data_IF_112214119644
#
_entry.id   IF_112214119644
#
_cell.length_a   1.000
_cell.length_b   1.000
_cell.length_c   1.000
_cell.angle_alpha   90.00
_cell.angle_beta   90.00
_cell.angle_gamma   90.00
#
_symmetry.space_group_name_H-M   'P 1'
#
loop_
_entity.id
_entity.type
_entity.pdbx_description
1 polymer ?
#
# COMPACT_ATOMS: atom_id res chain seq x y z
N UNK A 1 -16.79 -36.62 -6.82
CA UNK A 1 -15.83 -36.55 -7.99
C UNK A 1 -14.72 -34.77 -7.38
N UNK A 2 -15.65 -34.32 -6.44
CA UNK A 2 -14.79 -32.91 -5.77
C UNK A 2 -13.69 -32.72 -5.28
N UNK A 3 -13.50 -34.30 -4.10
CA UNK A 3 -12.82 -34.37 -3.33
C UNK A 3 -11.67 -35.63 -4.14
N UNK A 4 -12.06 -36.16 -4.49
CA UNK A 4 -10.93 -36.88 -5.39
C UNK A 4 -9.66 -35.94 -5.72
N UNK A 5 -10.52 -34.77 -6.63
CA UNK A 5 -10.15 -33.74 -7.76
C UNK A 5 -8.73 -33.13 -6.54
N UNK A 6 -9.46 -32.71 -5.84
CA UNK A 6 -8.47 -31.52 -4.87
C UNK A 6 -7.67 -32.85 -3.79
N UNK A 7 -7.59 -33.86 -4.14
CA UNK A 7 -6.56 -34.90 -3.62
C UNK A 7 -5.08 -34.86 -4.57
N UNK A 8 -5.99 -35.52 -5.83
CA UNK A 8 -4.95 -35.58 -6.89
C UNK A 8 -4.25 -34.29 -7.43
N UNK A 9 -4.88 -32.84 -7.20
CA UNK A 9 -4.28 -31.79 -7.32
C UNK A 9 -3.43 -31.49 -5.97
N UNK A 10 -3.51 -31.40 -4.85
CA UNK A 10 -2.05 -31.61 -3.85
C UNK A 10 -0.93 -32.46 -3.81
N UNK A 11 -1.52 -33.89 -4.01
CA UNK A 11 -0.26 -34.51 -4.81
C UNK A 11 0.80 -34.37 -6.01
N UNK A 12 0.28 -33.30 -6.55
CA UNK A 12 0.89 -32.77 -8.21
C UNK A 12 1.59 -31.63 -7.36
N UNK A 13 0.84 -30.62 -6.45
CA UNK A 13 1.72 -29.53 -6.20
C UNK A 13 2.73 -29.91 -5.42
N UNK A 14 2.63 -31.14 -4.33
CA UNK A 14 3.88 -31.50 -3.57
C UNK A 14 5.07 -31.81 -4.37
N UNK A 15 4.49 -32.86 -5.60
CA UNK A 15 5.66 -33.32 -6.64
C UNK A 15 6.54 -32.21 -7.04
N UNK A 16 5.59 -31.38 -7.72
CA UNK A 16 5.81 -30.22 -8.59
C UNK A 16 7.07 -29.31 -7.38
N UNK A 17 6.50 -28.68 -5.85
CA UNK A 17 7.27 -28.87 -4.98
C UNK A 17 8.73 -29.24 -5.17
N UNK A 18 8.75 -30.65 -4.72
CA UNK A 18 10.13 -31.20 -4.75
C UNK A 18 11.03 -31.09 -6.14
N UNK A 19 10.07 -31.23 -6.96
CA UNK A 19 11.30 -30.87 -8.09
C UNK A 19 11.99 -29.56 -7.57
N UNK A 20 11.05 -28.72 -7.59
CA UNK A 20 11.67 -26.73 -7.89
C UNK A 20 12.89 -26.90 -6.17
N UNK A 21 12.75 -27.41 -5.01
CA UNK A 21 13.74 -27.77 -4.21
C UNK A 21 14.75 -28.33 -4.54
N UNK A 22 14.98 -29.57 -5.53
CA UNK A 22 15.87 -29.92 -6.00
C UNK A 22 16.86 -29.06 -7.07
N UNK A 23 15.84 -28.39 -7.96
CA UNK A 23 16.08 -27.17 -8.72
C UNK A 23 17.30 -26.39 -8.27
N UNK A 24 16.82 -25.61 -7.60
CA UNK A 24 16.70 -24.03 -6.48
C UNK A 24 16.90 -24.24 -5.32
N UNK A 25 17.26 -25.51 -4.53
CA UNK A 25 17.47 -25.55 -3.38
C UNK A 25 16.26 -25.39 -2.20
N UNK A 26 16.63 -25.47 -1.28
CA UNK A 26 15.55 -24.72 0.20
C UNK A 26 15.97 -23.71 0.64
N UNK A 27 15.08 -23.47 0.96
CA UNK A 27 15.31 -21.83 1.26
C UNK A 27 15.05 -21.62 3.00
N UNK A 28 15.91 -21.20 3.79
CA UNK A 28 15.71 -20.69 4.93
C UNK A 28 15.88 -19.33 5.00
N UNK A 29 15.49 -18.93 6.78
CA UNK A 29 15.32 -17.78 7.25
C UNK A 29 16.68 -17.65 8.55
N UNK A 30 17.87 -17.93 8.35
CA UNK A 30 18.66 -17.66 9.48
C UNK A 30 19.62 -16.84 8.79
N UNK A 31 19.80 -15.65 9.37
CA UNK A 31 20.34 -14.47 8.84
C UNK A 31 22.19 -15.08 9.31
N UNK A 32 22.47 -15.28 10.36
CA UNK A 32 24.11 -15.84 10.70
C UNK A 32 24.67 -16.61 9.55
N UNK A 33 24.14 -17.30 8.41
CA UNK A 33 24.42 -18.04 7.62
C UNK A 33 24.59 -17.12 6.55
N UNK A 34 24.74 -15.58 6.56
CA UNK A 34 24.60 -14.70 5.64
C UNK A 34 25.89 -13.58 5.85
N UNK A 35 26.71 -14.89 5.82
CA UNK A 35 28.36 -14.02 5.22
C UNK A 35 28.84 -13.98 3.82
N UNK A 36 27.76 -12.67 3.04
CA UNK A 36 28.28 -12.72 1.51
C UNK A 36 28.21 -11.32 1.32
N UNK A 37 29.73 -11.63 0.70
CA UNK A 37 30.54 -9.99 0.04
C UNK A 37 29.22 -9.82 -1.00
N UNK A 38 28.01 -10.69 -1.51
CA UNK A 38 27.01 -10.28 -2.20
C UNK A 38 26.01 -9.49 -1.81
N UNK A 39 26.14 -8.54 -0.38
CA UNK A 39 25.13 -8.20 -0.10
C UNK A 39 25.54 -6.98 0.39
N UNK A 40 25.24 -5.72 0.24
CA UNK A 40 25.35 -4.38 0.75
C UNK A 40 24.70 -4.25 1.77
N UNK A 41 23.92 -3.68 2.63
CA UNK A 41 22.67 -3.38 3.10
C UNK A 41 23.18 -1.33 3.95
N UNK A 42 22.54 -0.38 3.66
CA UNK A 42 23.07 0.66 3.85
C UNK A 42 21.95 1.02 4.62
N UNK A 43 21.73 2.15 5.68
CA UNK A 43 20.97 2.59 6.39
C UNK A 43 20.65 4.04 6.03
N UNK A 44 19.58 4.86 5.99
CA UNK A 44 19.49 6.16 6.01
C UNK A 44 19.52 7.01 7.56
N UNK A 45 20.12 8.06 6.87
CA UNK A 45 20.55 8.84 8.14
C UNK A 45 19.22 9.90 8.36
N UNK A 46 18.33 10.75 7.59
CA UNK A 46 17.72 11.49 7.63
C UNK A 46 16.16 10.82 7.80
N UNK A 47 15.54 9.53 7.08
CA UNK A 47 14.30 9.34 6.98
C UNK A 47 14.50 8.31 8.05
N UNK A 48 13.60 8.64 9.02
CA UNK A 48 13.58 7.72 10.18
C UNK A 48 12.10 7.11 10.31
N UNK A 49 12.77 5.67 11.31
CA UNK A 49 10.87 4.91 11.60
C UNK A 49 10.59 5.30 12.83
N UNK A 50 9.46 5.08 13.09
CA UNK A 50 8.41 5.53 14.48
C UNK A 50 9.66 5.07 15.78
N UNK A 51 10.50 4.10 15.73
CA UNK A 51 11.87 3.65 16.29
C UNK A 51 12.96 4.54 16.51
N UNK A 52 13.28 5.65 15.78
CA UNK A 52 14.42 6.89 15.34
C UNK A 52 15.53 6.24 14.94
N UNK A 53 15.68 4.64 13.98
CA UNK A 53 15.42 3.67 13.51
C UNK A 53 16.20 4.34 12.30
N UNK A 54 17.41 4.55 11.19
CA UNK A 54 16.94 4.60 9.75
C UNK A 54 16.34 3.29 8.79
N UNK A 55 15.64 3.48 7.99
CA UNK A 55 15.30 2.60 7.11
C UNK A 55 16.83 1.95 6.15
N UNK A 56 16.50 0.23 6.13
CA UNK A 56 17.54 -0.19 5.50
C UNK A 56 17.48 -0.38 4.32
N UNK A 57 18.34 -0.63 2.96
CA UNK A 57 18.40 -0.96 1.84
C UNK A 57 19.24 -1.71 1.78
N UNK A 58 18.66 -2.48 1.10
CA UNK A 58 19.91 -3.80 0.97
C UNK A 58 20.31 -3.93 -0.85
N UNK A 59 21.13 -4.34 -1.42
CA UNK A 59 21.89 -4.36 -2.51
C UNK A 59 22.36 -5.95 -2.67
N UNK A 60 22.20 -6.84 -3.53
CA UNK A 60 22.33 -8.07 -3.77
C UNK A 60 22.55 -8.37 -4.66
N UNK A 61 23.99 -8.84 -5.31
CA UNK A 61 24.42 -9.38 -6.78
C UNK A 61 24.46 -10.70 -6.68
N UNK A 62 23.50 -11.11 -8.23
CA UNK A 62 22.60 -11.62 -8.25
C UNK A 62 21.78 -12.58 -7.77
N UNK A 63 20.60 -11.84 -6.48
CA UNK A 63 19.69 -11.84 -5.93
C UNK A 63 18.84 -12.38 -6.62
N UNK A 64 17.96 -12.87 -6.00
CA UNK A 64 16.35 -13.07 -6.26
C UNK A 64 15.09 -12.91 -5.57
N UNK A 65 14.14 -12.26 -6.38
CA UNK A 65 13.05 -12.05 -5.54
C UNK A 65 12.03 -13.69 -6.17
N UNK A 66 11.06 -13.90 -4.73
CA UNK A 66 10.38 -14.89 -5.18
C UNK A 66 8.88 -14.07 -4.37
N UNK A 67 7.39 -14.06 -5.38
CA UNK A 67 6.45 -13.55 -4.63
C UNK A 67 5.20 -14.94 -5.35
N UNK A 68 4.32 -15.03 -4.09
CA UNK A 68 3.50 -16.37 -4.30
C UNK A 68 2.13 -15.25 -4.68
N UNK A 69 1.90 -14.04 -3.65
CA UNK A 69 0.76 -13.13 -3.83
C UNK A 69 1.97 -11.81 -3.48
N UNK A 70 1.00 -11.47 -3.74
CA UNK A 70 1.43 -9.40 -3.66
C UNK A 70 1.76 -8.94 -2.33
N UNK A 71 1.37 -9.92 -1.42
CA UNK A 71 1.33 -9.96 0.63
C UNK A 71 2.65 -10.84 0.66
N UNK A 72 2.84 -11.29 -0.53
CA UNK A 72 3.96 -12.65 0.07
C UNK A 72 5.05 -12.36 -0.92
N UNK A 73 6.63 -11.85 -0.64
CA UNK A 73 8.03 -11.75 -0.70
C UNK A 73 8.37 -12.48 -0.33
N UNK A 74 9.80 -12.55 -0.97
CA UNK A 74 11.03 -13.00 -0.06
C UNK A 74 11.91 -12.71 -1.09
N UNK A 75 12.64 -12.13 -0.61
CA UNK A 75 14.25 -11.09 -1.05
C UNK A 75 15.08 -12.65 -0.45
N UNK A 76 16.24 -13.01 -1.70
CA UNK A 76 16.81 -13.98 -1.44
C UNK A 76 18.29 -14.31 -1.70
N UNK A 77 18.90 -14.15 -1.18
CA UNK A 77 20.86 -14.35 -1.45
C UNK A 77 20.18 -16.00 -1.48
N UNK A 78 21.41 -16.20 -2.77
CA UNK A 78 21.18 -18.45 -2.51
C UNK A 78 20.23 -18.86 -1.95
N UNK A 79 19.90 -19.17 -0.98
CA UNK A 79 19.05 -20.44 -0.42
C UNK A 79 18.26 -19.35 1.09
N UNK A 80 18.46 -18.14 1.37
CA UNK A 80 18.11 -17.62 2.59
C UNK A 80 17.25 -16.69 2.11
N UNK A 81 16.39 -16.49 3.07
CA UNK A 81 15.53 -15.27 2.43
C UNK A 81 16.29 -14.21 3.54
N UNK A 82 16.28 -12.92 3.37
CA UNK A 82 16.51 -11.60 3.92
C UNK A 82 15.31 -10.99 4.50
N UNK A 83 15.41 -10.95 5.89
CA UNK A 83 14.06 -11.03 6.56
C UNK A 83 13.68 -9.68 7.01
N UNK A 84 14.41 -8.23 7.16
CA UNK A 84 14.05 -7.03 6.80
C UNK A 84 13.31 -6.82 5.52
N UNK A 85 13.93 -7.34 4.42
CA UNK A 85 13.16 -6.76 2.96
C UNK A 85 12.12 -8.40 2.58
N UNK A 86 11.92 -9.26 3.19
CA UNK A 86 11.05 -10.31 2.93
C UNK A 86 9.56 -10.02 3.64
N UNK A 87 8.75 -10.54 3.59
CA UNK A 87 7.49 -9.68 3.73
C UNK A 87 6.08 -10.90 3.43
N UNK A 88 6.14 -11.00 4.73
CA UNK A 88 4.05 -12.27 4.16
C UNK A 88 2.99 -11.69 5.54
N UNK A 89 1.74 -11.80 5.14
CA UNK A 89 1.05 -11.89 5.56
C UNK A 89 -0.15 -12.69 5.25
N UNK A 90 -0.72 -12.85 6.58
CA UNK A 90 -2.10 -14.04 6.07
C UNK A 90 -3.04 -13.66 7.25
N UNK A 91 -4.30 -13.08 6.96
CA UNK A 91 -5.73 -13.11 7.45
C UNK A 91 -5.29 -11.11 8.53
N UNK A 92 -4.61 -10.51 7.23
CA UNK A 92 -4.11 -9.18 7.74
C UNK A 92 -3.05 -8.85 9.05
N UNK A 93 -2.07 -10.14 9.15
CA UNK A 93 -1.21 -10.28 10.53
C UNK A 93 -0.08 -10.43 9.91
N UNK A 94 1.35 -10.07 9.91
CA UNK A 94 1.87 -10.14 9.49
C UNK A 94 2.50 -11.74 10.32
N UNK A 95 3.20 -12.45 9.28
CA UNK A 95 3.87 -13.68 9.71
C UNK A 95 5.56 -13.58 9.97
N UNK A 96 5.51 -14.83 11.08
CA UNK A 96 7.14 -14.59 11.28
C UNK A 96 7.93 -15.22 9.72
N UNK A 97 9.34 -15.17 9.79
CA UNK A 97 9.96 -15.15 8.21
C UNK A 97 10.18 -17.01 8.40
N UNK A 98 9.90 -17.73 9.69
CA UNK A 98 10.03 -19.02 9.62
C UNK A 98 8.72 -19.61 8.81
N UNK A 99 7.95 -18.99 9.28
CA UNK A 99 6.24 -19.03 8.98
C UNK A 99 6.39 -18.73 7.06
N UNK A 100 7.03 -17.95 6.03
CA UNK A 100 7.34 -17.53 4.71
C UNK A 100 7.04 -18.82 4.29
N UNK A 101 6.40 -18.86 2.96
CA UNK A 101 6.37 -19.66 1.57
C UNK A 101 6.85 -20.70 1.46
N UNK A 102 8.38 -19.33 0.98
CA UNK A 102 9.24 -19.59 0.12
C UNK A 102 10.27 -20.42 1.32
N UNK A 103 10.21 -20.27 2.63
CA UNK A 103 10.72 -21.69 3.51
C UNK A 103 10.14 -22.46 3.55
N UNK A 104 8.87 -22.86 4.06
CA UNK A 104 7.92 -24.26 3.48
C UNK A 104 8.01 -24.96 2.21
N UNK A 105 7.92 -24.17 1.46
CA UNK A 105 7.42 -24.96 0.30
C UNK A 105 7.98 -24.68 -0.73
N UNK A 106 9.36 -24.01 -0.82
CA UNK A 106 10.26 -23.51 -1.60
C UNK A 106 9.78 -22.65 -2.84
N UNK A 107 10.46 -22.70 -3.83
CA UNK A 107 10.40 -21.03 -4.88
C UNK A 107 9.57 -22.26 -6.39
N UNK A 108 8.57 -22.93 -6.20
CA UNK A 108 7.79 -23.72 -7.22
C UNK A 108 7.50 -22.94 -8.63
N UNK A 109 8.22 -22.39 -8.83
CA UNK A 109 7.88 -21.18 -9.98
C UNK A 109 9.66 -21.43 -10.78
N UNK A 110 9.05 -21.39 -12.51
CA UNK A 110 10.55 -21.12 -13.11
C UNK A 110 10.91 -19.69 -12.92
N UNK A 111 12.04 -19.70 -12.82
CA UNK A 111 12.59 -18.61 -12.55
C UNK A 111 13.52 -17.72 -13.72
N UNK A 112 12.87 -16.82 -13.99
CA UNK A 112 13.75 -15.70 -15.26
C UNK A 112 14.65 -14.68 -14.52
N UNK A 113 15.65 -14.83 -15.30
CA UNK A 113 16.72 -13.57 -15.58
C UNK A 113 16.52 -12.35 -15.98
N UNK A 114 17.21 -11.32 -15.16
CA UNK A 114 17.00 -9.92 -15.95
C UNK A 114 18.29 -9.35 -15.91
N UNK A 115 18.92 -8.61 -16.80
CA UNK A 115 20.12 -8.05 -16.85
C UNK A 115 19.86 -6.91 -16.76
N UNK A 116 20.60 -6.26 -15.48
CA UNK A 116 20.46 -5.04 -15.04
C UNK A 116 20.21 -4.50 -13.19
N UNK A 117 19.59 -3.66 -13.13
CA UNK A 117 19.62 -3.26 -12.04
C UNK A 117 17.79 -3.49 -11.18
N UNK A 118 17.57 -4.19 -10.50
CA UNK A 118 15.76 -3.68 -10.10
C UNK A 118 15.84 -3.73 -8.68
N UNK A 119 14.54 -2.75 -8.61
CA UNK A 119 14.57 -2.15 -7.29
C UNK A 119 12.69 -2.56 -6.80
N UNK A 120 13.39 -3.33 -5.70
CA UNK A 120 11.76 -4.20 -5.94
C UNK A 120 10.94 -3.09 -4.92
N UNK A 121 9.80 -3.36 -5.69
CA UNK A 121 8.55 -2.19 -4.56
C UNK A 121 7.26 -3.30 -4.29
N UNK A 122 7.25 -4.51 -3.99
CA UNK A 122 6.05 -5.86 -4.43
C UNK A 122 5.63 -5.89 -2.97
N UNK A 123 6.60 -5.14 -2.00
CA UNK A 123 5.93 -5.08 -0.20
C UNK A 123 5.19 -4.86 0.41
N UNK A 124 4.47 -4.76 0.79
CA UNK A 124 3.24 -4.89 1.10
C UNK A 124 1.65 -4.85 0.08
N UNK A 125 0.17 -4.33 0.24
CA UNK A 125 -0.69 -4.58 -0.28
C UNK A 125 -0.68 -3.69 -1.57
N UNK A 126 0.59 -3.50 -2.32
CA UNK A 126 0.83 -2.52 -3.69
C UNK A 126 0.19 -3.66 -5.08
N UNK A 127 0.03 -4.91 -4.89
CA UNK A 127 -0.30 -5.28 -5.93
C UNK A 127 -1.82 -5.25 -6.10
N UNK A 128 -2.64 -4.71 -5.46
CA UNK A 128 -3.57 -4.93 -5.36
C UNK A 128 -4.51 -3.46 -5.92
N UNK A 129 -3.51 -2.84 -6.33
CA UNK A 129 -3.89 -1.46 -6.86
C UNK A 129 -4.71 -0.53 -5.89
N UNK A 130 -4.56 -0.50 -4.96
CA UNK A 130 -5.46 0.49 -3.81
C UNK A 130 -4.37 1.35 -3.43
N UNK A 131 -5.17 2.81 -3.69
CA UNK A 131 -5.13 3.69 -3.76
C UNK A 131 -3.99 4.27 -2.68
N UNK A 132 -4.18 3.96 -1.55
CA UNK A 132 -4.21 4.09 -0.32
C UNK A 132 -2.59 3.53 -0.04
N UNK A 133 -2.70 2.19 -0.33
CA UNK A 133 -1.32 1.21 -0.31
C UNK A 133 -0.40 2.31 -1.20
N UNK A 134 -0.39 2.35 -2.64
CA UNK A 134 0.18 3.20 -3.38
C UNK A 134 1.08 4.23 -2.71
N UNK A 135 0.05 5.30 -2.29
CA UNK A 135 0.84 6.39 -1.61
C UNK A 135 1.54 5.88 -0.05
N UNK A 136 1.16 5.19 0.47
CA UNK A 136 2.06 5.15 1.72
C UNK A 136 2.33 4.05 1.86
N UNK A 137 2.90 3.07 1.06
CA UNK A 137 3.53 1.50 1.15
C UNK A 137 4.69 1.47 -0.27
N UNK A 138 4.07 2.51 -1.76
CA UNK A 138 5.09 2.01 -2.74
C UNK A 138 6.11 3.37 -2.83
N UNK A 139 5.43 4.51 -3.21
CA UNK A 139 6.11 5.76 -2.83
C UNK A 139 6.83 6.12 -1.67
N UNK A 140 6.64 6.07 -1.09
CA UNK A 140 7.82 6.27 0.26
C UNK A 140 8.68 4.95 0.22
N UNK A 141 9.02 4.24 -0.31
CA UNK A 141 10.12 3.04 -0.34
C UNK A 141 10.71 3.60 -1.83
N UNK A 142 10.33 4.22 -2.88
CA UNK A 142 11.08 5.63 -3.82
C UNK A 142 11.61 6.27 -3.15
N UNK A 143 11.30 7.18 -2.15
CA UNK A 143 11.92 8.13 -1.29
C UNK A 143 12.95 7.52 -0.67
N UNK A 144 12.90 6.30 0.07
CA UNK A 144 13.78 5.52 1.47
C UNK A 144 15.16 4.87 0.55
N UNK A 145 14.88 4.43 -0.80
CA UNK A 145 15.92 3.89 -1.95
C UNK A 145 16.66 5.27 -2.24
N UNK A 146 16.16 6.16 -2.65
CA UNK A 146 16.58 7.78 -3.52
C UNK A 146 17.36 8.64 -2.44
N UNK A 147 16.96 8.27 -0.90
CA UNK A 147 17.95 8.72 0.06
C UNK A 147 19.46 8.35 0.13
N UNK A 148 19.74 6.84 -0.38
CA UNK A 148 20.78 6.16 -0.50
C UNK A 148 21.68 5.98 -1.74
N UNK A 149 20.90 6.37 -2.81
CA UNK A 149 21.02 5.59 -4.38
C UNK A 149 20.43 6.37 -5.34
N UNK A 150 21.15 6.53 -6.58
CA UNK A 150 20.50 7.39 -7.61
C UNK A 150 19.31 6.71 -8.35
N UNK A 151 18.28 6.78 -8.40
CA UNK A 151 17.05 6.26 -9.21
C UNK A 151 17.27 6.18 -11.07
N UNK A 152 18.25 6.78 -11.15
CA UNK A 152 19.03 6.58 -12.39
C UNK A 152 20.00 5.76 -12.63
N UNK A 153 20.43 4.91 -11.83
CA UNK A 153 20.85 3.47 -11.66
C UNK A 153 19.64 2.58 -11.51
N UNK A 154 18.53 2.57 -11.59
CA UNK A 154 17.74 1.42 -11.49
C UNK A 154 17.28 1.58 -12.87
N UNK A 155 16.82 -0.21 -13.67
CA UNK A 155 16.10 -0.34 -14.97
C UNK A 155 14.88 -0.64 -15.00
N UNK A 156 14.52 -1.32 -13.21
CA UNK A 156 13.14 -1.82 -13.65
C UNK A 156 12.80 -1.59 -12.62
N UNK A 157 11.54 -1.10 -12.32
CA UNK A 157 10.88 -1.53 -11.02
C UNK A 157 10.05 -2.78 -11.06
N UNK A 158 10.10 -3.86 -9.63
CA UNK A 158 9.34 -4.86 -9.55
C UNK A 158 8.51 -4.40 -9.03
N UNK A 159 7.26 -4.65 -9.62
CA UNK A 159 5.78 -4.42 -9.20
C UNK A 159 4.71 -5.15 -9.84
N UNK A 160 3.18 -5.26 -9.17
CA UNK A 160 1.92 -5.39 -10.11
C UNK A 160 2.07 -4.60 -11.60
N UNK A 161 1.42 -4.50 -12.76
CA UNK A 161 0.65 -3.95 -13.49
C UNK A 161 -0.19 -2.78 -13.16
N UNK A 162 0.69 -1.71 -13.90
CA UNK A 162 0.43 -0.31 -13.25
C UNK A 162 -1.07 0.50 -13.82
N UNK A 163 -1.79 0.81 -13.00
CA UNK A 163 -3.14 1.53 -13.30
C UNK A 163 -2.80 2.93 -13.80
N UNK A 164 -3.42 3.60 -14.57
CA UNK A 164 -3.53 4.98 -15.60
C UNK A 164 -2.94 5.58 -14.09
N UNK A 165 -3.57 6.02 -13.41
CA UNK A 165 -3.05 6.69 -12.12
C UNK A 165 -2.11 6.66 -11.35
N UNK A 166 -1.34 5.10 -11.00
CA UNK A 166 -0.05 4.87 -10.82
C UNK A 166 1.12 5.33 -12.37
N UNK A 167 0.68 5.00 -13.22
CA UNK A 167 1.63 5.43 -13.83
C UNK A 167 1.39 7.22 -14.36
N UNK A 168 0.52 8.06 -13.74
CA UNK A 168 0.58 9.11 -13.80
C UNK A 168 0.93 9.62 -12.53
N UNK A 169 1.17 9.32 -11.60
CA UNK A 169 1.64 9.56 -10.92
C UNK A 169 3.56 9.81 -10.74
N UNK A 170 3.94 8.24 -11.39
CA UNK A 170 5.41 7.92 -11.92
C UNK A 170 5.51 8.93 -12.99
N UNK A 171 5.00 10.05 -13.38
CA UNK A 171 5.13 10.79 -14.17
C UNK A 171 5.38 11.60 -13.81
N UNK A 172 4.38 12.19 -13.09
CA UNK A 172 4.66 13.48 -11.93
C UNK A 172 5.79 13.56 -11.39
N UNK A 173 6.49 12.05 -11.24
CA UNK A 173 7.80 12.22 -10.38
C UNK A 173 8.91 11.81 -10.97
N UNK A 174 9.04 12.02 -12.67
CA UNK A 174 9.97 12.21 -13.71
C UNK A 174 10.20 10.23 -13.66
N UNK A 175 9.63 9.63 -13.04
CA UNK A 175 9.68 7.87 -13.73
C UNK A 175 9.10 7.44 -14.22
N UNK A 176 8.74 8.08 -15.57
CA UNK A 176 7.53 7.38 -16.39
C UNK A 176 8.72 6.51 -17.64
N UNK A 177 10.11 6.67 -17.65
CA UNK A 177 10.88 5.82 -18.55
C UNK A 177 11.11 4.48 -17.89
N UNK A 178 10.87 4.46 -16.09
CA UNK A 178 11.82 3.15 -15.97
C UNK A 178 10.83 1.81 -16.22
N UNK A 179 11.20 0.95 -16.67
CA UNK A 179 10.54 -0.21 -16.75
C UNK A 179 9.78 -1.14 -16.08
N UNK A 180 8.82 -2.01 -16.17
CA UNK A 180 8.43 -2.29 -15.16
C UNK A 180 8.07 -3.73 -15.46
N UNK A 181 8.55 -4.90 -14.56
CA UNK A 181 8.47 -6.03 -14.34
C UNK A 181 7.53 -6.30 -13.50
N UNK A 182 6.27 -7.07 -14.45
CA UNK A 182 5.04 -7.34 -13.52
C UNK A 182 5.91 -8.78 -12.65
N UNK A 183 5.06 -8.70 -11.39
CA UNK A 183 5.42 -9.46 -10.38
C UNK A 183 4.19 -10.49 -10.87
N UNK A 184 3.17 -10.06 -11.16
CA UNK A 184 2.32 -11.31 -11.40
C UNK A 184 2.50 -12.02 -12.38
N UNK A 185 3.27 -11.47 -13.15
CA UNK A 185 3.53 -12.66 -14.34
C UNK A 185 5.08 -12.91 -14.36
N UNK A 186 5.63 -12.63 -13.92
CA UNK A 186 7.12 -13.11 -13.51
C UNK A 186 7.29 -13.33 -11.63
N UNK A 187 6.82 -14.28 -11.08
CA UNK A 187 6.81 -14.28 -9.83
C UNK A 187 7.73 -14.79 -8.98
N UNK A 188 8.95 -15.31 -9.38
CA UNK A 188 10.18 -15.74 -9.75
C UNK A 188 11.55 -15.19 -10.55
N UNK A 189 12.44 -14.00 -10.29
CA UNK A 189 12.87 -12.99 -10.73
C UNK A 189 14.63 -13.70 -10.01
N UNK A 190 15.51 -13.41 -11.48
CA UNK A 190 16.71 -13.50 -10.65
C UNK A 190 17.40 -12.18 -11.48
N UNK A 191 18.34 -10.58 -11.31
CA UNK A 191 18.88 -10.06 -11.82
C UNK A 191 20.32 -9.91 -11.48
N UNK A 192 20.84 -8.98 -12.47
CA UNK A 192 22.31 -8.99 -12.07
C UNK A 192 22.51 -7.77 -10.81
N UNK A 193 21.51 -7.45 -10.20
CA UNK A 193 21.51 -6.54 -9.18
C UNK A 193 19.68 -6.80 -8.55
N UNK A 194 19.40 -6.90 -7.08
CA UNK A 194 18.37 -6.73 -6.43
C UNK A 194 18.63 -5.50 -5.54
N UNK A 195 17.89 -4.14 -5.55
CA UNK A 195 17.90 -4.08 -4.41
C UNK A 195 16.43 -3.79 -3.66
N UNK A 196 15.88 -3.82 -2.38
CA UNK A 196 15.13 -4.11 -1.84
C UNK A 196 15.35 -2.95 -0.37
N UNK A 197 13.97 -2.38 -0.13
CA UNK A 197 14.04 -1.52 1.27
C UNK A 197 12.87 -2.45 2.10
N UNK A 198 13.18 -1.72 3.17
CA UNK A 198 12.16 -2.12 4.63
C UNK A 198 10.70 -1.73 3.95
N UNK A 199 9.93 -2.21 4.70
CA UNK A 199 8.73 -1.46 4.93
C UNK A 199 8.44 -0.12 5.25
N UNK A 200 8.32 1.31 4.94
CA UNK A 200 7.69 2.19 5.36
C UNK A 200 7.40 2.30 7.01
N UNK A 201 6.89 1.43 7.01
CA UNK A 201 5.52 1.91 8.42
C UNK A 201 5.00 0.37 8.83
N UNK A 202 5.11 -0.88 8.24
CA UNK A 202 5.02 -2.22 8.90
C UNK A 202 5.70 -3.01 9.02
N UNK A 203 5.81 -3.68 10.24
CA UNK A 203 7.25 -4.65 10.93
C UNK A 203 6.69 -5.44 11.31
N UNK A 204 5.06 -5.76 11.33
CA UNK A 204 4.88 -6.85 12.75
C UNK A 204 2.97 -6.19 12.98
N UNK A 205 2.18 -7.30 13.46
CA UNK A 205 1.34 -7.08 14.37
C UNK A 205 0.13 -7.10 13.23
N UNK A 206 -0.76 -6.46 13.27
CA UNK A 206 -2.12 -6.24 12.21
C UNK A 206 -2.02 -5.11 11.48
N UNK A 207 -2.20 -5.40 10.19
CA UNK A 207 -2.04 -4.35 9.48
C UNK A 207 -2.59 -2.67 9.57
N UNK A 208 -3.77 -3.57 10.31
CA UNK A 208 -5.39 -1.91 10.64
C UNK A 208 -4.66 -1.28 11.23
N UNK A 209 -3.92 -1.47 12.59
CA UNK A 209 -3.24 -1.28 13.77
C UNK A 209 -1.95 -0.67 13.57
N UNK A 210 -0.98 -0.97 13.15
CA UNK A 210 0.22 -0.77 12.64
C UNK A 210 -0.12 0.92 11.47
N UNK A 211 -0.81 0.78 11.05
CA UNK A 211 -0.92 2.14 9.99
C UNK A 211 -1.13 3.17 10.74
N UNK A 212 -1.28 3.18 12.17
CA UNK A 212 -1.56 4.02 12.91
C UNK A 212 -0.22 4.64 13.58
N UNK A 213 0.84 3.83 13.29
CA UNK A 213 2.44 4.23 13.48
C UNK A 213 2.85 4.52 12.35
N UNK A 214 2.39 4.90 11.30
CA UNK A 214 2.92 5.23 10.25
C UNK A 214 3.62 6.66 10.61
N UNK A 215 5.12 6.26 10.07
CA UNK A 215 5.88 8.07 10.19
C UNK A 215 5.62 9.40 9.92
N UNK A 216 5.48 10.52 10.34
CA UNK A 216 5.54 11.75 9.98
C UNK A 216 5.86 12.20 8.70
N UNK A 217 7.04 11.89 8.29
CA UNK A 217 7.08 12.39 6.99
C UNK A 217 6.90 11.58 5.78
N UNK A 218 6.25 10.80 5.94
CA UNK A 218 5.78 10.12 4.72
C UNK A 218 4.82 11.13 4.28
N UNK A 219 3.89 11.00 5.17
CA UNK A 219 2.23 12.40 4.95
C UNK A 219 3.34 13.87 4.43
N UNK A 220 4.33 14.54 5.40
CA UNK A 220 4.90 15.72 4.90
C UNK A 220 5.46 15.42 3.89
N UNK A 221 6.03 14.65 3.07
CA UNK A 221 7.18 14.12 1.98
C UNK A 221 5.94 13.86 0.92
N UNK A 222 5.14 13.57 1.43
CA UNK A 222 3.52 13.48 0.17
C UNK A 222 3.24 14.60 -0.53
N UNK A 223 2.57 15.79 0.75
CA UNK A 223 2.18 16.75 0.20
C UNK A 223 3.37 17.80 -0.20
N UNK A 224 4.87 17.74 0.21
CA UNK A 224 5.60 18.64 -0.17
C UNK A 224 5.75 18.17 -1.76
N UNK A 225 6.01 16.79 -2.11
CA UNK A 225 6.25 16.25 -3.73
C UNK A 225 5.40 16.36 -4.69
N UNK A 226 3.76 16.64 -3.78
CA UNK A 226 2.48 16.14 -5.12
C UNK A 226 1.74 17.31 -5.02
N UNK A 227 1.91 18.13 -3.96
CA UNK A 227 0.89 19.97 -4.03
C UNK A 227 1.32 20.53 -4.81
N UNK A 228 2.28 20.74 -5.78
CA UNK A 228 2.14 21.49 -6.79
C UNK A 228 1.51 21.68 -7.76
N UNK A 229 1.48 20.09 -7.82
CA UNK A 229 0.78 19.53 -9.23
C UNK A 229 -0.95 19.96 -9.29
N UNK A 230 -1.28 20.52 -8.29
CA UNK A 230 -2.99 20.73 -7.96
C UNK A 230 -3.10 21.26 -9.55
N UNK A 231 -4.11 20.88 -9.91
CA UNK A 231 -4.84 20.90 -11.16
C UNK A 231 -5.82 21.88 -10.91
N UNK A 232 -5.93 23.32 -11.40
CA UNK A 232 -7.01 23.95 -10.97
C UNK A 232 -8.70 24.06 -11.52
N UNK A 233 -9.52 23.02 -11.39
CA UNK A 233 -10.33 23.45 -11.93
C UNK A 233 -11.92 24.07 -10.95
N UNK A 234 -12.85 24.12 -11.40
CA UNK A 234 -14.01 24.57 -10.74
C UNK A 234 -14.49 23.58 -9.55
N UNK A 235 -14.46 23.06 -8.47
CA UNK A 235 -14.83 22.07 -7.35
C UNK A 235 -15.23 23.16 -6.48
N UNK A 236 -16.54 22.73 -6.13
CA UNK A 236 -17.10 22.80 -4.78
C UNK A 236 -15.64 22.32 -3.76
N UNK A 237 -16.16 24.06 -2.77
CA UNK A 237 -15.56 24.00 -1.41
C UNK A 237 -16.21 23.18 -0.18
N UNK A 238 -17.36 22.84 -0.55
CA UNK A 238 -17.86 21.67 0.55
C UNK A 238 -17.99 20.33 -0.27
N UNK A 239 -17.43 19.23 0.09
CA UNK A 239 -17.34 17.92 -0.80
C UNK A 239 -17.55 16.92 -0.20
N UNK A 240 -18.77 16.23 -1.33
CA UNK A 240 -19.16 14.91 -0.41
C UNK A 240 -18.67 13.44 -1.36
N UNK A 241 -18.00 12.48 -0.83
CA UNK A 241 -16.89 11.65 -1.15
C UNK A 241 -18.06 10.39 -1.20
N UNK A 242 -18.07 10.59 -2.45
CA UNK A 242 -19.35 8.93 -2.84
C UNK A 242 -18.15 8.00 -3.41
N UNK A 243 -18.96 6.87 -2.76
CA UNK A 243 -18.19 5.39 -2.69
C UNK A 243 -18.54 4.50 -3.73
N UNK A 244 -19.58 5.12 -4.34
CA UNK A 244 -20.54 3.90 -5.12
C UNK A 244 -19.73 3.22 -6.85
N UNK A 245 -18.38 3.72 -6.92
CA UNK A 245 -17.06 3.37 -7.54
C UNK A 245 -16.24 2.52 -6.88
N UNK A 246 -16.49 2.63 -5.87
CA UNK A 246 -15.20 1.58 -5.28
C UNK A 246 -15.27 0.16 -5.48
N UNK A 247 -14.30 -0.43 -5.88
CA UNK A 247 -14.18 -1.80 -6.10
C UNK A 247 -14.04 -3.04 -4.67
N UNK A 248 -13.84 -2.18 -3.57
CA UNK A 248 -14.28 -2.81 -2.49
C UNK A 248 -15.80 -2.80 -1.45
N UNK A 249 -16.74 -2.87 -1.56
CA UNK A 249 -17.73 -2.28 -1.32
C UNK A 249 -17.89 -2.76 0.08
N UNK A 250 -17.14 -2.06 0.94
CA UNK A 250 -17.59 -1.84 2.18
C UNK A 250 -17.72 -0.33 2.59
N UNK A 251 -18.04 -0.33 3.83
CA UNK A 251 -17.99 1.46 4.80
C UNK A 251 -19.24 1.30 3.58
N UNK A 252 -20.52 1.33 3.19
CA UNK A 252 -20.95 1.73 2.81
C UNK A 252 -22.21 2.44 3.13
N UNK A 253 -23.22 3.83 2.78
CA UNK A 253 -24.10 3.80 3.33
C UNK A 253 -25.36 3.17 3.13
N UNK A 254 -26.24 2.83 3.64
CA UNK A 254 -27.32 2.44 3.32
C UNK A 254 -28.28 3.06 3.28
N UNK A 255 -28.68 4.21 4.09
CA UNK A 255 -29.46 5.88 3.94
C UNK A 255 -28.79 6.59 2.84
N UNK A 256 -27.87 6.19 1.81
CA UNK A 256 -27.19 7.02 1.16
C UNK A 256 -28.07 8.17 0.34
N UNK A 257 -29.37 7.61 -0.38
CA UNK A 257 -30.30 8.65 -0.79
C UNK A 257 -30.63 10.00 -0.05
N UNK A 258 -30.52 9.34 1.02
CA UNK A 258 -31.09 10.31 2.24
C UNK A 258 -30.37 11.62 2.42
N UNK A 259 -28.78 10.56 2.83
CA UNK A 259 -27.60 11.45 2.95
C UNK A 259 -27.41 12.81 2.18
N UNK A 260 -27.13 11.95 0.66
CA UNK A 260 -26.61 12.84 -0.55
C UNK A 260 -27.84 13.53 -1.06
N UNK A 261 -29.23 13.76 -0.55
CA UNK A 261 -30.05 14.64 -0.59
C UNK A 261 -29.84 15.91 0.28
N UNK A 262 -30.02 15.89 1.60
CA UNK A 262 -29.79 16.59 2.93
C UNK A 262 -28.07 17.16 2.32
N UNK A 263 -27.06 16.41 2.04
CA UNK A 263 -25.67 17.50 1.98
C UNK A 263 -26.10 18.48 0.62
N UNK A 264 -26.51 17.74 -0.41
CA UNK A 264 -27.18 18.80 -1.70
C UNK A 264 -27.72 20.18 -0.98
N UNK A 265 -28.80 19.89 -0.43
CA UNK A 265 -29.77 21.06 -0.15
C UNK A 265 -28.54 22.06 0.55
N UNK A 266 -27.53 21.67 1.38
CA UNK A 266 -26.76 21.87 2.31
C UNK A 266 -25.32 22.95 1.13
N UNK A 267 -25.39 22.74 -0.18
CA UNK A 267 -24.51 23.59 -0.82
C UNK A 267 -23.72 22.40 -1.19
N UNK A 268 -23.09 20.93 -0.26
CA UNK A 268 -22.61 20.00 -1.10
C UNK A 268 -22.33 19.92 -2.58
N UNK A 269 -20.61 19.45 -2.78
CA UNK A 269 -20.79 18.88 -3.96
C UNK A 269 -20.28 17.43 -4.24
N UNK A 270 -20.79 16.22 -4.62
CA UNK A 270 -20.82 14.85 -4.61
C UNK A 270 -19.70 14.61 -5.68
N UNK A 271 -18.62 13.92 -5.19
CA UNK A 271 -17.75 13.94 -6.15
C UNK A 271 -17.24 11.99 -6.03
N UNK A 272 -16.92 11.31 -7.11
CA UNK A 272 -16.69 10.02 -7.41
C UNK A 272 -15.23 10.26 -7.38
N UNK A 273 -14.35 10.70 -6.31
CA UNK A 273 -12.88 10.89 -6.27
C UNK A 273 -11.95 9.64 -6.73
N UNK A 274 -12.35 8.82 -7.27
CA UNK A 274 -11.76 7.45 -7.83
C UNK A 274 -11.60 8.38 -10.09
N UNK A 275 -12.73 8.56 -10.03
CA UNK A 275 -12.61 9.10 -11.64
C UNK A 275 -11.93 10.50 -11.75
N UNK A 276 -11.28 10.68 -10.54
CA UNK A 276 -10.65 12.12 -11.15
C UNK A 276 -9.05 12.03 -11.54
N UNK A 277 -8.43 13.00 -12.31
CA UNK A 277 -7.15 12.96 -12.14
C UNK A 277 -6.31 12.91 -10.82
N UNK A 278 -5.24 12.73 -10.78
CA UNK A 278 -4.63 12.25 -9.53
C UNK A 278 -4.45 14.43 -9.06
N UNK A 279 -4.24 15.06 -10.33
CA UNK A 279 -4.02 16.88 -10.29
C UNK A 279 -4.70 17.30 -10.01
N UNK A 280 -6.08 16.56 -10.06
CA UNK A 280 -7.78 16.73 -9.90
C UNK A 280 -8.11 16.86 -8.03
N UNK A 281 -7.83 15.32 -7.97
CA UNK A 281 -7.30 15.20 -6.81
C UNK A 281 -6.89 16.05 -5.71
N UNK A 282 -5.24 16.40 -6.42
CA UNK A 282 -5.09 17.36 -5.24
C UNK A 282 -5.69 18.72 -5.05
N UNK A 283 -6.12 19.10 -5.86
CA UNK A 283 -7.00 20.68 -5.81
C UNK A 283 -8.10 20.29 -4.99
N UNK A 284 -8.91 19.14 -5.47
CA UNK A 284 -10.41 19.61 -4.83
C UNK A 284 -9.84 19.25 -2.72
N UNK A 285 -9.36 18.59 -2.75
CA UNK A 285 -8.89 18.08 -1.16
C UNK A 285 -8.33 19.36 -1.02
N UNK A 286 -7.13 20.22 -1.19
CA UNK A 286 -7.05 21.62 -1.08
C UNK A 286 -7.48 22.72 -1.01
N UNK A 287 -8.75 22.80 -2.14
CA UNK A 287 -9.18 24.01 -2.03
C UNK A 287 -10.41 23.52 -1.10
N UNK A 288 -10.88 22.43 -0.66
CA UNK A 288 -11.94 22.27 0.11
C UNK A 288 -12.00 23.02 1.46
N UNK A 289 -13.27 23.66 2.21
CA UNK A 289 -13.66 23.40 3.21
C UNK A 289 -13.97 22.80 4.32
N UNK A 290 -14.96 21.94 3.53
CA UNK A 290 -15.71 21.10 4.32
C UNK A 290 -15.52 19.29 3.54
N UNK A 291 -14.94 18.35 4.39
CA UNK A 291 -15.16 17.00 3.49
C UNK A 291 -16.10 16.27 4.39
N UNK A 292 -16.94 15.66 3.70
CA UNK A 292 -17.65 14.59 4.12
C UNK A 292 -17.47 12.56 3.63
N UNK A 293 -17.28 12.23 4.17
CA UNK A 293 -17.93 11.05 3.72
C UNK A 293 -17.40 9.67 4.57
N UNK A 294 -17.93 8.27 4.26
CA UNK A 294 -17.79 7.34 4.78
C UNK A 294 -16.03 6.35 4.73
N UNK A 295 -15.71 5.70 5.81
CA UNK A 295 -14.31 5.40 5.64
C UNK A 295 -13.81 5.11 4.43
N UNK A 296 -12.07 5.44 3.91
CA UNK A 296 -12.46 4.46 3.13
C UNK A 296 -10.77 5.24 2.05
N UNK A 297 -9.93 4.78 1.18
CA UNK A 297 -8.75 5.16 0.75
C UNK A 297 -8.92 6.51 0.06
N UNK A 298 -10.05 7.22 -0.57
CA UNK A 298 -10.40 8.56 -0.87
C UNK A 298 -9.97 9.60 0.46
N UNK A 299 -9.53 8.92 1.92
CA UNK A 299 -8.98 9.91 2.63
C UNK A 299 -7.84 9.84 3.07
N UNK A 300 -7.17 9.34 2.16
CA UNK A 300 -5.86 9.16 2.15
C UNK A 300 -5.46 11.07 1.23
N UNK A 301 -6.04 11.47 0.81
CA UNK A 301 -6.01 12.97 0.15
C UNK A 301 -6.04 13.80 1.39
N UNK A 302 -6.43 13.49 2.56
CA UNK A 302 -6.28 14.66 3.36
C UNK A 302 -4.68 15.21 3.72
N UNK A 303 -4.11 14.06 3.03
CA UNK A 303 -2.70 15.06 3.15
C UNK A 303 -2.56 16.10 2.29
N UNK A 304 -3.31 16.83 1.30
CA UNK A 304 -3.29 17.77 0.82
C UNK A 304 -4.46 18.99 1.19
N UNK A 305 -4.81 18.84 2.39
CA UNK A 305 -6.13 19.63 2.64
C UNK A 305 -4.97 20.69 3.50
N UNK A 306 -5.93 21.86 3.37
CA UNK A 306 -5.34 22.98 3.65
C UNK A 306 -5.53 23.15 5.87
N UNK A 307 -4.87 23.92 6.21
CA UNK A 307 -4.78 24.19 7.55
C UNK A 307 -6.59 24.63 8.07
N UNK A 308 -7.39 24.02 9.62
CA UNK A 308 -8.35 24.11 9.43
C UNK A 308 -9.58 23.77 8.45
N UNK A 309 -8.94 23.06 7.31
CA UNK A 309 -10.47 22.32 6.52
C UNK A 309 -10.99 21.12 7.46
N UNK A 310 -12.26 21.14 7.88
CA UNK A 310 -13.09 21.01 8.44
C UNK A 310 -13.55 19.56 7.47
N UNK A 311 -12.91 18.07 8.41
CA UNK A 311 -13.53 16.66 8.01
C UNK A 311 -14.73 16.28 9.04
N UNK A 312 -15.30 15.68 8.42
CA UNK A 312 -16.14 14.81 8.90
C UNK A 312 -16.32 13.11 8.19
N UNK A 313 -15.67 12.10 9.02
CA UNK A 313 -15.53 10.85 8.39
C UNK A 313 -16.12 9.95 9.15
N UNK A 314 -16.92 8.76 8.72
CA UNK A 314 -17.98 7.92 9.13
C UNK A 314 -17.07 6.66 9.07
N UNK A 315 -17.20 5.82 10.01
CA UNK A 315 -16.60 4.62 9.96
C UNK A 315 -17.54 3.81 10.97
N UNK A 316 -17.44 2.58 10.53
CA UNK A 316 -18.31 1.19 11.64
C UNK A 316 -16.95 1.41 13.05
N UNK A 317 -18.20 1.19 14.05
CA UNK A 317 -18.12 1.39 15.28
C UNK A 317 -16.17 0.55 15.99
N UNK A 318 -16.20 -0.25 15.34
CA UNK A 318 -14.82 -1.40 15.53
C UNK A 318 -13.78 -1.43 14.35
N UNK A 319 -13.97 -0.10 13.40
CA UNK A 319 -12.88 -0.01 12.57
C UNK A 319 -11.34 0.63 13.25
N UNK A 320 -10.33 -0.21 12.98
CA UNK A 320 -9.06 -0.11 13.77
C UNK A 320 -8.32 1.20 13.27
N UNK A 321 -8.68 1.04 12.21
CA UNK A 321 -7.94 2.50 11.28
C UNK A 321 -8.23 3.75 11.84
N UNK A 322 -7.16 4.72 12.23
CA UNK A 322 -7.07 5.53 12.76
C UNK A 322 -6.08 6.59 12.04
N UNK A 323 -5.75 6.42 10.24
CA UNK A 323 -4.75 7.23 10.04
C UNK A 323 -5.37 8.40 9.55
N UNK A 324 -6.47 8.74 9.27
CA UNK A 324 -6.88 9.75 9.62
C UNK A 324 -6.81 10.97 10.68
N UNK A 325 -6.77 10.57 12.12
CA UNK A 325 -6.61 11.38 12.96
C UNK A 325 -5.01 11.79 12.99
N UNK A 326 -3.79 10.56 12.15
CA UNK A 326 -3.07 11.10 12.28
C UNK A 326 -2.58 12.32 11.27
N UNK A 327 -3.19 12.06 10.26
CA UNK A 327 -2.83 13.32 8.95
C UNK A 327 -3.52 14.30 9.41
N UNK A 328 -4.64 14.48 10.60
CA UNK A 328 -5.84 15.59 10.63
C UNK A 328 -4.44 16.48 11.26
N UNK A 329 -3.88 15.79 12.56
CA UNK A 329 -3.34 16.00 13.68
C UNK A 329 -2.14 17.11 13.04
N UNK A 330 -1.42 16.29 11.95
CA UNK A 330 -0.48 16.73 11.18
C UNK A 330 -0.98 18.12 10.21
N UNK A 331 -1.71 18.03 9.88
CA UNK A 331 -2.30 18.87 8.34
C UNK A 331 -2.92 20.10 9.38
N UNK A 332 -3.04 20.08 10.59
CA UNK A 332 -4.12 20.56 11.85
C UNK A 332 -5.37 21.04 11.05
N UNK A 333 -5.91 19.66 10.69
CA UNK A 333 -7.37 19.46 10.29
C UNK A 333 -8.28 19.40 11.62
N UNK A 334 -9.62 20.24 10.86
CA UNK A 334 -10.66 20.01 12.39
C UNK A 334 -11.47 18.56 12.10
N UNK A 335 -10.91 17.38 12.52
CA UNK A 335 -11.68 16.26 12.50
C UNK A 335 -12.53 15.93 13.38
N UNK A 336 -13.91 15.53 12.80
CA UNK A 336 -15.29 14.75 13.45
C UNK A 336 -15.12 13.13 12.99
N UNK A 337 -14.80 12.46 13.89
CA UNK A 337 -15.08 10.95 13.66
C UNK A 337 -16.39 10.40 13.91
N UNK A 338 -17.34 9.92 13.36
CA UNK A 338 -18.47 9.62 13.83
C UNK A 338 -18.32 7.93 13.49
N UNK A 339 -18.43 7.20 14.52
CA UNK A 339 -18.28 5.75 14.82
C UNK A 339 -19.88 5.44 14.77
N UNK A 340 -20.24 4.52 13.91
CA UNK A 340 -21.47 3.27 13.80
C UNK A 340 -21.60 2.64 14.27
N UNK A 341 -22.73 2.05 14.32
CA UNK A 341 -22.71 0.32 14.80
C UNK A 341 -22.85 0.01 13.08
N UNK A 342 -22.21 -1.59 13.36
CA UNK A 342 -22.52 -2.42 11.65
C UNK A 342 -23.46 -2.22 11.36
N UNK A 343 -24.20 -2.32 10.49
CA UNK A 343 -25.55 -3.44 9.85
C UNK A 343 -25.33 -4.72 9.85
N UNK A 344 -26.36 -5.24 10.51
CA UNK A 344 -25.78 -6.94 10.95
C UNK A 344 -25.75 -7.92 9.36
N UNK A 345 -25.19 -7.05 8.50
CA UNK A 345 -24.28 -8.20 7.40
C UNK A 345 -23.08 -7.97 7.55
N UNK A 346 -22.13 -8.60 7.91
CA UNK A 346 -20.69 -8.85 8.89
C UNK A 346 -19.60 -8.67 7.85
N UNK A 347 -20.14 -9.01 5.89
CA UNK A 347 -18.98 -9.12 5.11
C UNK A 347 -18.14 -7.58 4.73
N UNK A 348 -19.35 -6.53 5.15
CA UNK A 348 -19.09 -5.21 3.48
C UNK A 348 -18.97 -4.11 5.16
N UNK A 349 -18.86 -3.81 6.30
CA UNK A 349 -18.95 -2.91 7.12
C UNK A 349 -19.69 -1.79 6.54
N UNK A 350 -21.26 -1.96 6.11
CA UNK A 350 -21.89 -0.90 5.66
C UNK A 350 -22.32 -0.40 6.69
N UNK A 351 -23.17 0.87 7.16
CA UNK A 351 -23.60 1.81 7.75
C UNK A 351 -24.60 2.81 7.70
N UNK A 352 -25.19 2.75 8.75
CA UNK A 352 -26.55 3.83 8.64
C UNK A 352 -26.18 5.05 9.58
N UNK A 353 -26.26 6.35 8.78
CA UNK A 353 -26.14 7.36 9.45
C UNK A 353 -27.14 8.39 9.75
N UNK A 354 -27.85 8.78 11.14
CA UNK A 354 -28.61 9.51 11.12
C UNK A 354 -28.34 11.11 11.04
N UNK A 355 -29.48 11.59 10.24
CA UNK A 355 -28.92 13.22 9.65
C UNK A 355 -29.40 13.99 10.83
N UNK A 356 -29.64 13.34 11.89
CA UNK A 356 -29.65 14.41 12.63
C UNK A 356 -28.26 15.31 13.11
N UNK A 357 -27.27 13.98 13.73
CA UNK A 357 -26.07 13.85 13.88
C UNK A 357 -25.55 15.06 12.75
N UNK A 358 -25.40 15.04 11.03
CA UNK A 358 -25.41 15.74 10.42
C UNK A 358 -25.17 17.23 10.73
N UNK A 359 -26.74 16.97 10.98
CA UNK A 359 -27.53 18.57 11.03
C UNK A 359 -26.82 19.45 12.36
N UNK A 360 -26.00 18.44 13.35
CA UNK A 360 -25.58 18.89 14.29
C UNK A 360 -24.08 19.49 14.11
N UNK A 361 -23.32 18.97 13.15
CA UNK A 361 -22.25 19.18 12.71
C UNK A 361 -21.43 20.17 11.26
N UNK A 362 -23.07 20.47 11.10
CA UNK A 362 -22.62 21.17 9.62
C UNK A 362 -23.36 22.96 9.90
#
# INVERSE_FOLDING_TARGET
MKKISNSLNQKIKKFIQIIFKLIYGNINHDIKKISSEKIKISETKILKKISNEGYKVCEISKGRIYTDFVENVAVIEKHTILEPFSYQTYDGKYLPYSENTCVKKGTPRIKKYFKGNILNLTQGASGHSNYFHWLFDILPKIKIFSELHDLSSIDYFYLDNLKPYQKNILKLMGLENINIISANKHRHIQADKIFATEHPWYFKGLILEEVNNMPDWIIEWLNEKFLKFANNFNAGENIYIDRSESSFKHCQFKNENEISRFLLNKGFVKYKVGNLSFEDQIFLFNNAKVIFGAHGAAFANLIFCKKDTKVIEVKPEYHPNKISKKIAKINKLDLSLIETKELQNKENGDIELDINILNNLL
#
